data_IF_016488873571
#
_entry.id   IF_016488873571
#
_cell.length_a   1.000
_cell.length_b   1.000
_cell.length_c   1.000
_cell.angle_alpha   90.00
_cell.angle_beta   90.00
_cell.angle_gamma   90.00
#
_symmetry.space_group_name_H-M   'P 1'
#
loop_
_entity.id
_entity.type
_entity.pdbx_description
1 polymer ?
#
# COMPACT_ATOMS: atom_id res chain seq x y z
N UNK A 1 16.18 -13.75 4.19
CA UNK A 1 15.46 -15.24 4.44
C UNK A 1 14.91 -15.73 2.96
N UNK A 2 14.24 -14.73 1.84
CA UNK A 2 13.69 -15.34 0.70
C UNK A 2 14.77 -15.77 -0.16
N UNK A 3 15.52 -15.10 -0.11
CA UNK A 3 17.38 -15.25 -1.02
C UNK A 3 17.64 -16.93 -0.69
N UNK A 4 18.01 -17.13 0.82
CA UNK A 4 18.44 -18.50 1.44
C UNK A 4 17.44 -19.38 0.77
N UNK A 5 16.51 -19.45 1.00
CA UNK A 5 15.22 -20.09 0.71
C UNK A 5 15.30 -20.52 -0.74
N UNK A 6 15.70 -19.28 -1.93
CA UNK A 6 15.58 -19.80 -3.79
C UNK A 6 16.95 -20.49 -3.83
N UNK A 7 18.24 -19.96 -3.02
CA UNK A 7 19.51 -20.50 -3.38
C UNK A 7 19.31 -22.29 -2.70
N UNK A 8 18.29 -22.64 -1.84
CA UNK A 8 18.47 -23.88 -1.26
C UNK A 8 17.42 -24.57 -1.84
N UNK A 9 16.84 -24.30 -2.91
CA UNK A 9 15.65 -24.88 -4.19
C UNK A 9 14.67 -25.02 -2.91
N UNK A 10 14.30 -24.54 -1.78
CA UNK A 10 13.46 -24.69 -0.77
C UNK A 10 11.90 -24.31 -1.59
N UNK A 11 11.75 -23.45 -2.19
CA UNK A 11 10.58 -22.81 -3.17
C UNK A 11 10.98 -22.43 -4.62
N UNK A 12 9.92 -22.92 -5.06
CA UNK A 12 9.72 -22.34 -6.76
C UNK A 12 9.66 -21.03 -6.94
N UNK A 13 10.12 -20.32 -7.97
CA UNK A 13 9.95 -19.37 -8.73
C UNK A 13 9.72 -19.02 -9.67
N UNK A 14 8.91 -18.09 -10.13
CA UNK A 14 8.39 -17.84 -11.61
C UNK A 14 8.79 -16.86 -12.34
N UNK A 15 8.45 -16.14 -13.56
CA UNK A 15 8.34 -15.41 -14.41
C UNK A 15 7.10 -14.55 -14.47
N UNK A 16 7.32 -13.68 -14.86
CA UNK A 16 5.67 -12.62 -14.96
C UNK A 16 4.58 -12.85 -15.71
N UNK A 17 4.82 -14.26 -16.61
CA UNK A 17 3.63 -15.01 -17.29
C UNK A 17 3.60 -16.37 -16.27
N UNK A 18 3.87 -16.49 -15.04
CA UNK A 18 3.82 -17.46 -13.77
C UNK A 18 4.54 -19.19 -14.44
N UNK A 19 5.40 -18.76 -15.45
CA UNK A 19 6.66 -19.88 -15.79
C UNK A 19 7.42 -20.35 -14.93
N UNK A 20 7.77 -21.53 -14.33
CA UNK A 20 8.99 -21.62 -13.61
C UNK A 20 10.12 -21.63 -14.08
N UNK A 21 10.84 -20.90 -13.10
CA UNK A 21 12.37 -20.37 -13.86
C UNK A 21 13.72 -21.13 -12.74
N UNK A 22 14.53 -21.14 -13.36
CA UNK A 22 15.60 -21.29 -12.45
C UNK A 22 16.47 -20.21 -11.92
N UNK A 23 17.54 -20.48 -11.23
CA UNK A 23 18.12 -18.88 -10.72
C UNK A 23 19.01 -18.87 -11.14
N UNK A 24 19.36 -19.38 -12.14
CA UNK A 24 20.62 -18.97 -13.15
C UNK A 24 20.46 -18.13 -13.99
N UNK A 25 19.13 -17.98 -14.30
CA UNK A 25 18.07 -17.43 -15.44
C UNK A 25 17.83 -15.71 -14.62
N UNK A 26 17.76 -15.79 -13.71
CA UNK A 26 17.58 -15.03 -12.69
C UNK A 26 19.20 -14.41 -12.45
N UNK A 27 20.47 -14.97 -11.83
CA UNK A 27 21.11 -14.25 -11.79
C UNK A 27 21.68 -13.86 -13.25
N UNK A 28 21.76 -14.33 -14.48
CA UNK A 28 22.11 -13.85 -15.43
C UNK A 28 21.29 -12.59 -15.79
N UNK A 29 19.89 -12.39 -15.92
CA UNK A 29 19.51 -11.24 -15.90
C UNK A 29 19.59 -9.98 -14.85
N UNK A 30 20.42 -10.19 -13.62
CA UNK A 30 20.90 -9.17 -12.65
C UNK A 30 22.49 -8.66 -13.32
N UNK A 31 23.00 -9.96 -14.08
CA UNK A 31 24.20 -9.35 -14.49
C UNK A 31 24.00 -8.38 -15.80
N UNK A 32 23.63 -9.17 -16.53
CA UNK A 32 23.17 -7.71 -17.59
C UNK A 32 22.39 -6.52 -17.27
N UNK A 33 21.19 -6.28 -16.49
CA UNK A 33 21.00 -5.61 -15.95
C UNK A 33 22.13 -4.32 -15.68
N UNK A 34 22.76 -4.81 -14.51
CA UNK A 34 23.73 -4.08 -13.85
C UNK A 34 25.28 -3.63 -14.80
N UNK A 35 25.20 -4.40 -16.03
CA UNK A 35 26.53 -4.00 -16.42
C UNK A 35 25.73 -3.23 -17.39
N UNK A 36 24.50 -3.12 -18.04
CA UNK A 36 23.55 -1.79 -18.30
C UNK A 36 22.98 -0.72 -17.71
N UNK A 37 22.84 -1.06 -16.78
CA UNK A 37 22.62 0.32 -15.71
C UNK A 37 23.97 0.90 -15.11
N UNK A 38 24.97 0.36 -14.61
CA UNK A 38 26.46 0.75 -13.94
C UNK A 38 27.40 0.67 -14.76
N UNK A 39 28.09 -0.20 -16.00
CA UNK A 39 28.88 -0.35 -16.36
C UNK A 39 29.99 -1.46 -15.89
N UNK A 40 29.10 -2.22 -14.64
CA UNK A 40 29.73 -2.91 -13.91
C UNK A 40 29.59 -4.75 -14.02
N UNK A 41 30.56 -5.64 -13.87
CA UNK A 41 31.03 -6.72 -14.27
C UNK A 41 30.46 -7.37 -13.17
N UNK A 42 29.59 -7.71 -12.82
CA UNK A 42 29.84 -8.71 -11.43
C UNK A 42 29.99 -10.44 -11.72
N UNK A 43 30.32 -10.82 -10.71
CA UNK A 43 30.33 -12.22 -10.48
C UNK A 43 29.68 -12.85 -9.91
N UNK A 44 29.39 -14.12 -10.40
CA UNK A 44 28.03 -14.93 -10.05
C UNK A 44 28.27 -15.41 -8.59
N UNK A 45 29.36 -15.53 -8.03
CA UNK A 45 29.46 -15.94 -6.67
C UNK A 45 28.84 -14.72 -5.59
N UNK A 46 29.08 -13.76 -6.25
CA UNK A 46 29.23 -12.53 -5.04
C UNK A 46 27.50 -11.78 -5.58
N UNK A 47 27.08 -12.15 -6.62
CA UNK A 47 25.50 -11.40 -7.09
C UNK A 47 24.63 -10.99 -6.18
N UNK A 48 24.05 -11.65 -5.46
CA UNK A 48 23.52 -11.91 -4.50
C UNK A 48 23.75 -11.27 -3.14
N UNK A 49 25.00 -10.79 -2.85
CA UNK A 49 25.50 -10.07 -1.59
C UNK A 49 25.58 -8.57 -1.82
N UNK A 50 25.85 -8.44 -3.44
CA UNK A 50 26.12 -7.25 -3.86
C UNK A 50 24.68 -6.47 -4.39
N UNK A 51 23.67 -7.13 -4.43
CA UNK A 51 22.15 -6.63 -4.74
C UNK A 51 21.31 -6.44 -3.61
N UNK A 52 21.57 -6.87 -2.60
CA UNK A 52 20.87 -7.08 -1.30
C UNK A 52 20.22 -6.05 -0.95
N UNK A 53 21.65 -4.70 -1.25
CA UNK A 53 21.29 -3.29 -0.38
C UNK A 53 20.17 -2.47 -1.41
N UNK A 54 19.82 -3.23 -2.63
CA UNK A 54 19.16 -2.84 -3.29
C UNK A 54 17.33 -3.17 -4.11
N UNK A 55 17.85 -3.99 -3.17
CA UNK A 55 16.10 -4.71 -3.32
C UNK A 55 15.38 -3.89 -2.08
N UNK A 56 14.60 -2.83 -2.74
CA UNK A 56 13.67 -1.90 -2.23
C UNK A 56 12.21 -2.21 -1.99
N UNK A 57 11.73 -2.75 -2.46
CA UNK A 57 10.20 -2.75 -3.38
C UNK A 57 9.85 -4.38 -3.49
N UNK A 58 8.50 -4.69 -2.98
CA UNK A 58 8.33 -5.82 -3.09
C UNK A 58 6.70 -5.67 -4.01
N UNK A 59 6.22 -5.97 -5.24
CA UNK A 59 4.91 -6.06 -5.53
C UNK A 59 4.54 -7.06 -5.20
N UNK A 60 3.23 -7.15 -4.99
CA UNK A 60 2.37 -7.95 -4.77
C UNK A 60 1.01 -8.45 -5.44
N UNK A 61 0.66 -9.77 -5.50
CA UNK A 61 -0.50 -9.93 -6.42
C UNK A 61 -1.60 -10.42 -4.89
N UNK A 62 -2.63 -9.45 -4.44
CA UNK A 62 -3.02 -9.72 -3.24
C UNK A 62 -4.60 -9.70 -2.85
N UNK A 63 -5.46 -10.29 -2.48
CA UNK A 63 -6.94 -9.49 -2.17
C UNK A 63 -6.72 -8.88 -1.46
N UNK A 64 -8.29 -7.56 -1.60
CA UNK A 64 -8.64 -7.07 -0.37
C UNK A 64 -10.16 -7.26 -0.02
N UNK A 65 -10.48 -8.40 1.12
CA UNK A 65 -12.11 -7.91 1.75
C UNK A 65 -12.28 -7.40 2.38
N UNK A 66 -13.60 -7.37 3.02
CA UNK A 66 -14.44 -6.46 3.96
C UNK A 66 -15.74 -7.14 4.13
N UNK A 67 -15.97 -6.84 5.34
CA UNK A 67 -17.06 -7.15 5.59
C UNK A 67 -18.24 -5.78 5.92
N UNK A 68 -19.55 -6.24 5.46
CA UNK A 68 -20.62 -5.12 5.32
C UNK A 68 -20.67 -4.19 6.73
N UNK A 69 -21.11 -5.21 7.82
CA UNK A 69 -21.33 -5.02 8.98
C UNK A 69 -20.49 -3.76 9.56
N UNK A 70 -18.96 -3.76 9.73
CA UNK A 70 -18.18 -3.27 10.46
C UNK A 70 -16.89 -2.78 9.97
N UNK A 71 -16.97 -3.14 8.42
CA UNK A 71 -16.00 -2.54 7.62
C UNK A 71 -14.39 -3.15 8.14
N UNK A 72 -14.17 -4.42 8.63
CA UNK A 72 -13.35 -4.99 8.93
C UNK A 72 -12.57 -5.70 7.33
N UNK A 73 -11.35 -5.15 7.22
CA UNK A 73 -10.75 -5.31 6.15
C UNK A 73 -9.98 -6.73 6.27
N UNK A 74 -9.40 -7.92 5.48
CA UNK A 74 -8.69 -8.84 5.35
C UNK A 74 -8.13 -8.88 3.79
N UNK A 75 -6.79 -8.90 4.35
CA UNK A 75 -5.87 -9.31 3.09
C UNK A 75 -5.42 -10.34 2.96
N UNK A 76 -5.25 -11.31 1.84
CA UNK A 76 -4.25 -12.27 1.22
C UNK A 76 -4.02 -12.26 0.16
N UNK A 77 -1.99 -12.81 0.69
CA UNK A 77 -1.34 -12.15 -0.64
C UNK A 77 -0.67 -13.67 -1.27
N UNK A 78 -1.11 -13.72 -2.33
CA UNK A 78 -1.54 -15.24 -3.34
C UNK A 78 0.02 -14.83 -3.76
N UNK A 79 0.66 -14.13 -4.24
CA UNK A 79 2.39 -14.23 -4.86
C UNK A 79 2.77 -12.74 -4.57
N UNK A 80 4.01 -12.79 -4.73
CA UNK A 80 4.82 -11.39 -4.60
C UNK A 80 5.86 -11.50 -4.89
N UNK A 81 6.43 -10.14 -5.76
CA UNK A 81 7.92 -10.02 -6.62
C UNK A 81 8.74 -9.14 -6.47
N UNK A 82 10.24 -9.43 -5.04
CA UNK A 82 11.27 -8.65 -5.09
C UNK A 82 11.31 -7.80 -6.33
N UNK A 83 11.61 -6.31 -6.33
CA UNK A 83 12.68 -5.49 -7.14
C UNK A 83 13.76 -4.86 -7.00
N UNK A 84 14.69 -5.39 -7.48
CA UNK A 84 16.09 -4.51 -7.09
C UNK A 84 15.81 -3.09 -7.43
N UNK A 85 15.50 -2.06 -7.04
CA UNK A 85 15.47 -0.27 -7.39
C UNK A 85 16.78 0.50 -7.45
N UNK A 86 17.08 1.00 -8.46
CA UNK A 86 18.13 1.71 -8.91
C UNK A 86 17.89 3.39 -9.17
N UNK A 87 18.53 4.12 -8.60
CA UNK A 87 18.57 5.48 -8.22
C UNK A 87 19.88 6.49 -9.82
N UNK A 88 19.14 6.74 -10.56
CA UNK A 88 20.41 7.88 -11.78
C UNK A 88 20.00 8.59 -10.80
N UNK A 89 21.55 9.36 -11.01
CA UNK A 89 22.01 10.65 -10.25
C UNK A 89 22.15 11.47 -11.15
N UNK A 90 21.28 12.40 -11.32
CA UNK A 90 22.27 13.60 -12.13
C UNK A 90 22.18 14.94 -11.53
N UNK A 91 23.43 15.77 -11.80
CA UNK A 91 24.26 17.06 -10.89
C UNK A 91 23.66 16.60 -9.66
N UNK A 92 23.86 15.47 -8.74
CA UNK A 92 23.89 14.89 -7.25
C UNK A 92 22.80 15.00 -6.88
N UNK A 93 21.34 15.11 -7.76
CA UNK A 93 19.97 15.06 -7.43
C UNK A 93 19.39 13.33 -7.65
N UNK A 94 18.46 12.64 -7.30
CA UNK A 94 18.32 11.63 -7.88
C UNK A 94 16.89 11.72 -9.02
N UNK A 95 17.35 11.60 -10.45
CA UNK A 95 16.44 11.87 -11.09
C UNK A 95 15.56 10.95 -11.86
N UNK A 96 16.06 9.40 -11.51
CA UNK A 96 15.44 8.32 -12.00
C UNK A 96 15.61 7.23 -11.46
N UNK A 97 14.82 6.62 -11.75
CA UNK A 97 13.92 5.14 -10.52
C UNK A 97 14.06 4.08 -11.43
N UNK A 98 15.30 3.37 -11.62
CA UNK A 98 15.33 1.97 -12.57
C UNK A 98 15.18 0.24 -11.72
N UNK A 99 13.69 0.21 -11.58
CA UNK A 99 13.13 -1.07 -11.59
C UNK A 99 13.61 -2.00 -12.22
N UNK A 100 13.64 -3.56 -11.44
CA UNK A 100 13.85 -4.61 -12.09
C UNK A 100 13.11 -5.50 -11.26
N UNK A 101 12.40 -6.26 -11.68
CA UNK A 101 11.20 -7.71 -11.27
C UNK A 101 12.78 -8.80 -11.24
N UNK A 102 13.01 -9.36 -9.98
CA UNK A 102 13.67 -10.77 -10.01
C UNK A 102 13.13 -12.15 -10.45
N UNK A 103 12.16 -12.20 -9.44
CA UNK A 103 11.23 -13.01 -9.80
C UNK A 103 9.65 -13.46 -8.77
N UNK A 104 8.74 -13.98 -9.12
CA UNK A 104 7.59 -14.32 -8.42
C UNK A 104 7.77 -15.22 -7.47
N UNK A 105 7.12 -15.16 -6.75
CA UNK A 105 6.88 -16.42 -5.17
C UNK A 105 4.87 -16.72 -5.17
N UNK A 106 4.94 -17.83 -5.17
CA UNK A 106 3.57 -18.25 -5.28
C UNK A 106 3.60 -19.10 -3.83
N UNK A 107 3.61 -18.60 -2.58
CA UNK A 107 3.86 -19.61 -1.04
C UNK A 107 2.84 -20.60 -1.61
N UNK A 108 2.99 -21.72 -0.50
CA UNK A 108 1.81 -22.74 0.01
C UNK A 108 1.40 -22.28 1.29
N UNK A 109 0.03 -22.29 1.83
CA UNK A 109 -0.52 -22.08 2.77
C UNK A 109 0.80 -23.11 3.59
N UNK A 110 0.85 -22.45 4.47
CA UNK A 110 1.69 -23.26 5.95
C UNK A 110 1.11 -23.57 7.09
N UNK A 111 1.13 -24.52 6.89
CA UNK A 111 0.81 -25.50 8.28
C UNK A 111 1.54 -25.52 9.43
N UNK A 112 2.30 -24.85 9.27
CA UNK A 112 3.22 -24.72 10.49
C UNK A 112 2.78 -23.36 11.53
N UNK A 113 2.89 -23.53 12.57
CA UNK A 113 2.61 -22.53 13.17
C UNK A 113 3.65 -21.49 13.93
N UNK A 114 4.95 -22.02 14.01
CA UNK A 114 5.97 -21.67 14.68
C UNK A 114 6.93 -21.31 14.10
N UNK A 115 6.78 -21.37 12.79
CA UNK A 115 8.44 -20.38 11.93
C UNK A 115 8.32 -19.26 11.33
N UNK A 116 7.48 -18.21 11.97
CA UNK A 116 6.83 -17.15 11.62
C UNK A 116 7.92 -16.33 12.31
N UNK A 117 8.39 -15.09 11.14
CA UNK A 117 9.00 -13.83 11.28
C UNK A 117 8.25 -12.97 11.71
N UNK A 118 7.66 -11.99 12.38
CA UNK A 118 7.19 -11.11 12.25
C UNK A 118 8.11 -9.53 11.97
N UNK A 119 7.75 -8.57 11.23
CA UNK A 119 7.99 -7.24 10.44
C UNK A 119 7.81 -6.74 11.87
N UNK A 120 8.86 -5.80 12.68
CA UNK A 120 8.71 -5.35 13.74
C UNK A 120 7.68 -3.83 13.41
N UNK A 121 7.92 -2.83 12.52
CA UNK A 121 7.34 -2.48 12.34
C UNK A 121 5.77 -2.28 11.22
N UNK A 122 5.05 -1.21 11.77
CA UNK A 122 3.89 -0.90 10.77
C UNK A 122 4.31 -0.17 9.55
N UNK A 123 3.71 -1.21 8.79
CA UNK A 123 3.83 -0.44 7.25
C UNK A 123 2.64 0.13 6.88
N UNK A 124 2.60 1.09 6.08
CA UNK A 124 2.04 1.73 5.29
C UNK A 124 1.87 1.59 4.10
N UNK A 125 1.06 0.92 3.39
CA UNK A 125 0.12 0.83 1.80
C UNK A 125 -0.88 1.43 1.66
N UNK A 126 -1.00 2.03 0.33
CA UNK A 126 -2.25 2.29 -0.36
C UNK A 126 -2.35 1.38 -0.99
N UNK A 127 -3.95 1.18 -1.31
CA UNK A 127 -4.84 -0.17 -1.99
C UNK A 127 -5.92 1.07 -2.70
N UNK A 128 -5.63 0.93 -4.10
CA UNK A 128 -6.19 1.30 -5.06
C UNK A 128 -8.14 0.86 -4.70
N UNK A 129 -9.09 1.73 -5.02
CA UNK A 129 -10.68 0.74 -4.91
C UNK A 129 -10.81 0.68 -5.88
N UNK A 130 -11.01 -0.21 -7.07
CA UNK A 130 -11.42 -0.21 -8.04
C UNK A 130 -12.79 -1.25 -8.62
N UNK A 131 -13.59 -0.83 -9.73
CA UNK A 131 -14.34 -0.99 -9.91
C UNK A 131 -14.69 -2.39 -10.08
N UNK A 132 -15.62 -3.39 -9.93
CA UNK A 132 -16.89 -3.41 -9.37
C UNK A 132 -16.81 -3.03 -7.79
N UNK A 133 -15.69 -3.21 -6.93
CA UNK A 133 -15.79 -2.86 -5.39
C UNK A 133 -15.82 -1.54 -4.71
N UNK A 134 -15.04 -0.76 -5.65
CA UNK A 134 -15.25 0.48 -5.09
C UNK A 134 -16.51 1.32 -4.41
N UNK A 135 -17.48 1.28 -5.41
CA UNK A 135 -19.00 1.76 -4.80
C UNK A 135 -19.92 1.30 -4.06
N UNK A 136 -19.68 -0.13 -3.96
CA UNK A 136 -20.50 -1.13 -2.64
C UNK A 136 -19.45 0.28 -1.43
N UNK A 137 -18.23 -0.38 -1.32
CA UNK A 137 -17.60 -0.33 -0.59
C UNK A 137 -17.68 1.42 -0.10
N UNK A 138 -17.33 2.72 -0.66
CA UNK A 138 -17.59 3.75 -0.55
C UNK A 138 -19.08 4.18 0.26
N UNK A 139 -19.95 3.59 -0.48
CA UNK A 139 -21.91 3.51 -0.13
C UNK A 139 -21.29 3.28 1.36
N UNK A 140 -20.61 2.23 1.43
CA UNK A 140 -20.85 1.25 2.80
C UNK A 140 -20.31 2.28 4.10
N UNK A 141 -19.57 2.62 3.69
CA UNK A 141 -18.35 3.23 4.47
C UNK A 141 -19.32 4.51 5.03
N UNK A 142 -19.63 5.37 4.06
CA UNK A 142 -20.36 6.87 4.15
C UNK A 142 -22.22 6.25 5.24
N UNK A 143 -22.36 5.00 4.71
CA UNK A 143 -24.15 4.93 5.68
C UNK A 143 -23.87 4.82 7.33
N UNK A 144 -22.37 3.52 7.34
CA UNK A 144 -21.82 3.92 8.68
C UNK A 144 -21.32 4.65 9.45
N UNK A 145 -20.92 5.46 8.53
CA UNK A 145 -19.93 6.55 9.45
C UNK A 145 -21.54 7.12 9.96
N UNK A 146 -22.09 7.67 8.54
CA UNK A 146 -23.07 8.85 8.95
C UNK A 146 -24.19 8.44 9.80
N UNK A 147 -24.35 7.20 9.84
CA UNK A 147 -25.13 6.89 11.10
C UNK A 147 -25.00 5.92 12.29
N UNK A 148 -23.75 6.56 12.50
CA UNK A 148 -22.74 6.15 13.54
C UNK A 148 -22.73 4.67 14.32
N UNK A 149 -22.89 3.85 13.25
CA UNK A 149 -22.51 2.26 13.62
C UNK A 149 -21.53 2.00 13.78
N UNK A 150 -20.35 2.45 12.78
CA UNK A 150 -19.14 2.12 13.43
C UNK A 150 -18.27 3.43 14.46
N UNK A 151 -17.27 2.66 15.04
CA UNK A 151 -16.21 3.97 15.69
C UNK A 151 -15.24 4.30 14.99
N UNK A 152 -14.96 5.85 14.56
CA UNK A 152 -14.05 6.33 13.91
C UNK A 152 -13.21 7.34 14.96
N UNK A 153 -12.26 7.20 14.35
CA UNK A 153 -11.15 8.43 15.20
C UNK A 153 -10.39 8.78 14.17
N UNK A 154 -9.77 10.49 14.95
CA UNK A 154 -8.55 10.70 14.27
C UNK A 154 -7.55 9.98 13.59
N UNK A 155 -6.80 11.01 12.18
CA UNK A 155 -5.91 9.94 11.84
C UNK A 155 -4.60 9.72 12.80
N UNK A 156 -4.28 10.09 14.06
CA UNK A 156 -3.59 10.30 14.88
C UNK A 156 -3.65 9.00 15.75
N UNK A 157 -5.22 8.71 15.82
CA UNK A 157 -5.72 7.69 16.47
C UNK A 157 -6.82 8.29 17.68
N UNK A 158 -6.71 9.32 18.14
CA UNK A 158 -7.50 10.14 19.32
C UNK A 158 -9.17 10.09 18.45
N UNK A 159 -10.00 9.67 19.49
CA UNK A 159 -11.60 10.14 19.55
C UNK A 159 -11.71 11.41 18.90
N UNK A 160 -12.67 11.47 18.29
CA UNK A 160 -13.80 13.13 18.03
C UNK A 160 -14.29 13.07 19.09
N UNK A 161 -14.69 14.45 19.89
CA UNK A 161 -15.16 15.29 20.63
C UNK A 161 -16.67 15.19 20.35
N UNK A 162 -17.13 15.14 18.99
CA UNK A 162 -18.50 15.25 18.42
C UNK A 162 -18.91 14.59 17.25
N UNK A 163 -19.87 14.14 17.11
CA UNK A 163 -20.59 13.74 15.66
C UNK A 163 -20.25 14.69 15.00
N UNK A 164 -20.53 15.96 15.18
CA UNK A 164 -20.44 17.48 13.94
C UNK A 164 -19.24 17.03 13.82
N UNK A 165 -17.82 17.15 14.21
CA UNK A 165 -16.57 17.29 13.68
C UNK A 165 -16.28 15.97 13.03
N UNK A 166 -16.83 14.52 13.02
CA UNK A 166 -17.10 13.76 11.97
C UNK A 166 -17.71 14.06 10.47
N UNK A 167 -19.38 15.20 10.56
CA UNK A 167 -20.16 15.42 9.61
C UNK A 167 -19.03 16.37 8.75
N UNK A 168 -18.38 17.34 9.79
CA UNK A 168 -17.43 18.08 8.89
C UNK A 168 -16.60 17.55 7.99
N UNK A 169 -15.77 16.53 7.83
CA UNK A 169 -15.43 16.04 7.10
C UNK A 169 -15.41 15.64 5.53
N UNK A 170 -16.77 15.31 5.86
CA UNK A 170 -17.33 15.07 4.44
C UNK A 170 -17.24 16.45 3.85
N UNK A 171 -17.30 17.67 3.97
CA UNK A 171 -16.98 18.68 3.72
C UNK A 171 -16.09 19.31 3.38
N UNK A 172 -15.52 19.75 1.71
CA UNK A 172 -14.17 19.97 1.41
C UNK A 172 -14.88 21.84 1.33
N UNK A 173 -14.09 22.29 2.02
CA UNK A 173 -13.79 24.04 1.73
C UNK A 173 -12.98 24.60 0.90
N UNK A 174 -13.20 25.18 -0.14
CA UNK A 174 -12.56 25.40 -1.25
C UNK A 174 -12.01 27.41 -1.32
N UNK A 175 -11.09 27.66 -0.94
CA UNK A 175 -10.58 29.21 -1.78
C UNK A 175 -10.58 29.28 -2.76
N UNK A 176 -11.47 30.22 -3.22
CA UNK A 176 -10.97 30.88 -4.93
C UNK A 176 -11.22 31.85 -4.69
N UNK A 177 -10.17 33.26 -5.78
CA UNK A 177 -10.36 34.76 -5.96
C UNK A 177 -11.03 34.45 -6.91
N UNK A 178 -12.29 35.47 -6.72
CA UNK A 178 -12.91 36.04 -7.84
C UNK A 178 -12.84 37.39 -8.16
N UNK A 179 -12.50 37.08 -9.41
CA UNK A 179 -12.57 38.59 -10.36
C UNK A 179 -13.76 39.56 -10.38
N UNK A 180 -14.20 40.95 -9.99
CA UNK A 180 -14.94 41.19 -10.54
C UNK A 180 -14.69 41.82 -11.49
N UNK A 181 -15.20 41.83 -13.08
CA UNK A 181 -14.79 42.11 -14.47
C UNK A 181 -15.53 43.95 -14.14
N UNK A 182 -16.77 44.27 -13.56
CA UNK A 182 -17.02 45.68 -13.34
C UNK A 182 -15.59 46.49 -12.52
N UNK A 183 -15.58 46.12 -11.35
CA UNK A 183 -15.19 47.11 -10.64
C UNK A 183 -13.05 46.57 -10.75
N UNK A 184 -12.85 45.18 -11.07
CA UNK A 184 -11.57 44.93 -11.08
C UNK A 184 -10.58 44.54 -10.00
N UNK A 185 -11.96 44.33 -8.87
CA UNK A 185 -11.36 43.74 -7.73
C UNK A 185 -11.66 42.43 -7.66
N UNK A 186 -10.37 42.42 -7.09
CA UNK A 186 -10.05 40.51 -6.54
C UNK A 186 -10.77 40.03 -5.24
N UNK A 187 -11.43 39.60 -4.87
CA UNK A 187 -12.08 38.74 -3.93
C UNK A 187 -12.03 37.30 -3.41
N UNK A 188 -11.33 37.15 -1.97
CA UNK A 188 -12.00 35.97 -1.51
C UNK A 188 -13.06 35.38 -1.06
N UNK A 189 -13.48 34.20 -2.05
CA UNK A 189 -14.36 33.96 -1.55
C UNK A 189 -14.00 32.37 -1.02
N UNK A 190 -15.18 31.96 -0.54
CA UNK A 190 -15.31 30.20 -0.08
C UNK A 190 -16.32 29.73 -0.99
N UNK A 191 -16.34 28.47 -1.36
CA UNK A 191 -17.05 27.63 -1.70
C UNK A 191 -17.01 26.27 -0.34
N UNK A 192 -18.04 25.31 -1.03
CA UNK A 192 -18.42 24.43 0.22
C UNK A 192 -18.44 23.14 -0.76
N UNK A 193 -18.25 21.97 -0.83
CA UNK A 193 -18.75 20.76 -1.72
C UNK A 193 -18.81 19.66 -0.85
N UNK A 194 -19.64 18.62 -1.27
CA UNK A 194 -19.75 17.66 -0.53
C UNK A 194 -19.00 16.38 -1.11
N UNK A 195 -17.93 15.62 0.00
CA UNK A 195 -17.60 14.73 -0.72
C UNK A 195 -18.31 13.30 -0.64
N UNK A 196 -18.81 12.82 -1.75
CA UNK A 196 -19.68 11.58 -2.17
C UNK A 196 -18.55 10.28 -2.09
N UNK A 197 -19.66 9.27 -1.71
CA UNK A 197 -19.20 7.56 -2.39
C UNK A 197 -18.10 7.75 -3.66
N UNK A 198 -18.38 8.37 -5.01
CA UNK A 198 -18.03 8.31 -5.88
C UNK A 198 -16.14 8.96 -5.84
N UNK A 199 -16.46 9.65 -4.70
CA UNK A 199 -14.61 10.34 -4.67
C UNK A 199 -13.92 9.78 -3.74
N UNK A 200 -14.19 8.36 -3.22
CA UNK A 200 -13.67 7.78 -2.45
C UNK A 200 -12.95 6.67 -3.60
N UNK A 201 -11.15 6.75 -3.62
CA UNK A 201 -10.42 6.08 -4.78
C UNK A 201 -9.60 4.57 -4.27
N UNK A 202 -9.16 5.00 -3.28
CA UNK A 202 -8.04 4.28 -2.59
C UNK A 202 -8.73 4.43 -0.77
N UNK A 203 -7.49 3.76 -0.28
CA UNK A 203 -7.63 3.71 1.31
C UNK A 203 -5.91 3.41 1.55
N UNK A 204 -5.74 4.13 2.39
CA UNK A 204 -4.39 4.01 3.29
C UNK A 204 -4.41 3.11 4.01
N UNK A 205 -3.80 1.84 4.50
CA UNK A 205 -4.10 1.04 5.24
C UNK A 205 -2.51 0.83 6.07
N UNK A 206 -2.30 0.83 7.46
CA UNK A 206 -1.35 0.63 8.48
C UNK A 206 -1.65 -1.28 8.62
N UNK A 207 -0.72 -2.01 8.08
CA UNK A 207 -0.72 -3.32 8.06
C UNK A 207 0.34 -3.82 9.17
N UNK A 208 0.52 -5.08 9.89
CA UNK A 208 1.98 -5.85 10.02
C UNK A 208 1.80 -6.89 9.36
N UNK A 209 3.02 -6.83 9.21
CA UNK A 209 3.49 -8.30 8.27
C UNK A 209 4.42 -9.48 9.09
N UNK A 210 3.57 -10.67 8.74
CA UNK A 210 4.47 -12.23 8.79
C UNK A 210 4.99 -12.97 7.87
N UNK A 211 6.26 -13.62 8.40
CA UNK A 211 7.03 -14.28 7.44
C UNK A 211 7.02 -15.70 7.54
N UNK A 212 6.32 -16.33 7.05
CA UNK A 212 6.91 -18.29 7.38
C UNK A 212 8.15 -18.03 6.54
N UNK A 213 8.92 -18.88 7.69
CA UNK A 213 10.38 -19.15 6.76
C UNK A 213 11.10 -20.10 6.69
N UNK A 214 9.88 -21.44 6.26
CA UNK A 214 9.69 -22.67 4.92
C UNK A 214 9.18 -21.97 4.25
N UNK A 215 8.20 -21.95 4.19
CA UNK A 215 7.08 -21.74 2.70
C UNK A 215 6.95 -20.46 1.99
N UNK A 216 7.46 -19.28 2.83
CA UNK A 216 7.61 -18.07 2.40
C UNK A 216 6.27 -17.26 2.20
N UNK A 217 5.21 -17.79 3.09
CA UNK A 217 4.14 -17.30 2.99
C UNK A 217 4.12 -16.11 3.73
N UNK A 218 3.42 -14.81 3.50
CA UNK A 218 3.25 -13.79 3.57
C UNK A 218 1.84 -13.81 4.31
N UNK A 219 1.64 -13.01 5.44
CA UNK A 219 0.37 -12.86 5.85
C UNK A 219 0.67 -11.43 6.80
N UNK A 220 -0.30 -10.43 6.27
CA UNK A 220 -0.64 -9.34 6.44
C UNK A 220 -1.80 -9.16 7.44
N UNK A 221 -1.36 -8.39 8.08
CA UNK A 221 -2.64 -7.52 9.51
C UNK A 221 -2.55 -6.63 9.36
N UNK A 222 -4.03 -6.12 8.97
CA UNK A 222 -4.85 -4.75 9.10
C UNK A 222 -5.02 -4.55 10.13
N UNK A 223 -4.25 -3.50 11.07
CA UNK A 223 -4.67 -2.85 12.37
C UNK A 223 -5.65 -1.64 11.89
N UNK A 224 -5.41 -0.82 10.58
CA UNK A 224 -6.36 0.74 10.43
C UNK A 224 -6.60 0.53 8.88
N UNK A 225 -7.18 1.82 8.84
CA UNK A 225 -7.62 2.14 7.26
C UNK A 225 -8.00 3.48 7.62
N UNK A 226 -7.67 4.87 6.36
CA UNK A 226 -8.03 6.07 6.26
C UNK A 226 -8.56 6.15 5.02
N UNK A 227 -9.39 6.33 4.50
CA UNK A 227 -10.21 6.64 3.05
C UNK A 227 -9.09 7.52 2.39
N UNK A 228 -9.25 7.59 1.28
CA UNK A 228 -8.34 8.39 0.55
C UNK A 228 -9.21 9.22 -0.63
N UNK A 229 -9.73 10.32 -0.92
CA UNK A 229 -10.65 10.69 -1.70
C UNK A 229 -10.30 11.73 -2.72
N UNK A 230 -10.45 12.05 -3.66
CA UNK A 230 -10.39 12.77 -5.51
C UNK A 230 -10.96 13.79 -4.99
N UNK A 231 -10.66 15.04 -5.48
CA UNK A 231 -12.07 16.17 -5.19
C UNK A 231 -11.34 16.69 -6.89
N UNK A 232 -10.33 16.35 -7.88
CA UNK A 232 -10.02 17.27 -9.06
C UNK A 232 -8.95 16.20 -9.46
N UNK A 233 -8.58 15.93 -10.65
CA UNK A 233 -8.00 14.89 -11.91
C UNK A 233 -6.41 14.92 -11.26
N UNK A 234 -5.89 16.09 -10.37
CA UNK A 234 -4.58 15.88 -9.83
C UNK A 234 -4.74 16.15 -8.25
N UNK A 235 -5.63 15.98 -7.67
CA UNK A 235 -5.61 16.29 -6.08
C UNK A 235 -6.57 15.26 -5.38
N UNK A 236 -5.28 15.09 -4.31
CA UNK A 236 -5.83 13.83 -3.44
C UNK A 236 -6.12 14.37 -2.36
N UNK A 237 -6.97 13.85 -1.50
CA UNK A 237 -7.45 14.25 -0.17
C UNK A 237 -7.32 13.16 0.62
N UNK A 238 -6.83 13.07 2.27
CA UNK A 238 -7.27 12.38 2.86
C UNK A 238 -8.27 12.55 3.81
N UNK A 239 -9.52 11.63 3.77
CA UNK A 239 -10.83 12.23 4.30
C UNK A 239 -10.84 12.69 6.07
N UNK A 240 -9.29 12.50 6.32
CA UNK A 240 -9.24 13.06 7.94
C UNK A 240 -10.22 12.04 8.77
N UNK A 241 -10.59 10.72 9.01
CA UNK A 241 -10.74 9.73 9.66
C UNK A 241 -10.05 8.55 9.64
N UNK A 242 -9.55 7.51 10.51
CA UNK A 242 -8.97 6.42 10.43
C UNK A 242 -10.54 5.13 11.34
N UNK A 243 -10.36 4.19 10.46
CA UNK A 243 -10.91 2.94 10.92
C UNK A 243 -10.26 2.05 11.67
N UNK A 244 -9.99 1.60 12.40
CA UNK A 244 -9.72 0.02 13.24
C UNK A 244 -10.52 -1.31 12.74
N UNK A 245 -9.38 -2.00 12.18
CA UNK A 245 -10.11 -3.50 12.13
C UNK A 245 -11.04 -3.76 13.87
N UNK A 246 -11.84 -4.64 14.03
CA UNK A 246 -12.59 -5.10 15.11
C UNK A 246 -11.36 -5.44 15.90
N UNK A 247 -10.83 -6.35 15.58
CA UNK A 247 -9.17 -7.54 16.22
C UNK A 247 -8.57 -5.96 16.75
N UNK A 248 -8.46 -4.80 16.75
CA UNK A 248 -7.56 -4.32 17.30
C UNK A 248 -7.80 -2.62 17.49
N UNK A 249 -9.01 -2.71 17.89
CA UNK A 249 -10.46 -1.40 18.35
C UNK A 249 -9.66 -1.16 19.95
N UNK A 250 -9.15 -2.08 20.76
CA UNK A 250 -8.42 -1.60 21.94
C UNK A 250 -7.32 -2.04 22.60
N UNK A 251 -6.64 -1.78 21.26
CA UNK A 251 -5.42 -1.67 21.65
C UNK A 251 -4.69 -0.76 21.79
N UNK A 252 -5.03 0.47 21.18
CA UNK A 252 -4.94 2.16 22.03
C UNK A 252 -5.37 2.31 23.17
N UNK A 253 -5.78 1.49 24.39
CA UNK A 253 -6.09 1.68 25.79
C UNK A 253 -5.15 1.10 26.75
N UNK A 254 -4.22 0.89 26.39
CA UNK A 254 -3.10 0.16 27.22
C UNK A 254 -2.18 0.74 26.74
#
# INVERSE_FOLDING_TARGET
IIFSAVKEKRVKIYDERKREINLDTVEKAIIDFEKRFSGKTIGKDSIWDYIRPFIGEFQFEEFVDYTYEDLDLEKKVKAYCPYIVRYREFNGEKDDTVQMPLFWIFPEESKDTNDWFHVPDTIISVHQLRYPNQMPFSTNLFSLVKENKIQVFRPNGEEFNTFKQIEDLFVVKNNYVYYDEETGEETLKESFSDIVPEDIIAIRIGEGWKINRKSLEIKKQIYFFLPLYQYDEERFGQLGLRIYNKKHRNLDKQ
#
